data_IF_204889723755
#
_entry.id   IF_204889723755
#
_cell.length_a   1.000
_cell.length_b   1.000
_cell.length_c   1.000
_cell.angle_alpha   90.00
_cell.angle_beta   90.00
_cell.angle_gamma   90.00
#
_symmetry.space_group_name_H-M   'P 1'
#
loop_
_entity.id
_entity.type
_entity.pdbx_description
1 polymer ?
#
# COMPACT_ATOMS: atom_id res chain seq x y z
N UNK A 1 -11.88 6.25 -0.39
CA UNK A 1 -11.93 7.18 0.60
C UNK A 1 -10.44 7.18 1.03
N UNK A 2 -9.23 8.08 0.32
CA UNK A 2 -8.34 8.47 0.81
C UNK A 2 -8.40 8.73 2.30
N UNK A 3 -7.63 8.16 3.03
CA UNK A 3 -7.29 8.93 4.07
C UNK A 3 -7.84 8.48 5.58
N UNK A 4 -8.82 7.53 4.87
CA UNK A 4 -9.21 6.54 5.69
C UNK A 4 -8.58 5.47 6.69
N UNK A 5 -8.27 5.07 8.04
CA UNK A 5 -6.97 3.88 8.82
C UNK A 5 -6.89 2.87 8.05
N UNK A 6 -6.91 2.02 7.60
CA UNK A 6 -6.79 0.12 7.61
C UNK A 6 -6.98 -0.45 8.50
N UNK A 7 -6.55 -0.10 9.60
CA UNK A 7 -6.56 -1.28 10.94
C UNK A 7 -4.84 -1.49 11.45
N UNK A 8 -4.25 -1.75 9.99
CA UNK A 8 -2.68 -1.66 9.64
C UNK A 8 -1.52 -1.09 10.15
N UNK A 9 -0.64 -1.32 10.50
CA UNK A 9 0.76 -0.54 11.76
C UNK A 9 1.82 -0.56 10.39
N UNK A 10 2.85 0.30 10.03
CA UNK A 10 4.44 -0.07 9.53
C UNK A 10 5.16 -0.15 10.50
N UNK A 11 6.43 -0.61 10.10
CA UNK A 11 7.42 -1.05 10.93
C UNK A 11 7.81 -0.23 11.77
N UNK A 12 7.49 1.40 11.66
CA UNK A 12 7.65 1.92 12.44
C UNK A 12 6.46 2.43 14.03
N UNK A 13 5.42 1.63 13.49
CA UNK A 13 3.86 1.47 14.55
C UNK A 13 3.20 2.38 14.23
N UNK A 14 3.50 3.38 13.05
CA UNK A 14 2.52 4.54 12.53
C UNK A 14 1.56 3.59 11.11
N UNK A 15 0.44 4.06 11.62
CA UNK A 15 -1.25 3.85 11.35
C UNK A 15 -1.02 3.99 9.63
N UNK A 16 -1.41 2.77 8.72
CA UNK A 16 -1.42 2.86 7.40
C UNK A 16 -2.85 2.92 7.06
N UNK A 17 -3.33 4.48 6.26
CA UNK A 17 -4.21 4.78 5.69
C UNK A 17 -4.48 4.50 3.93
N UNK A 18 -5.50 4.48 3.53
CA UNK A 18 -6.01 4.25 2.09
C UNK A 18 -5.03 5.33 1.48
N UNK A 19 -4.69 5.28 0.11
CA UNK A 19 -3.75 6.33 -0.63
C UNK A 19 -2.53 6.25 -0.18
N UNK A 20 -2.13 5.47 1.00
CA UNK A 20 -1.03 5.77 1.15
C UNK A 20 0.02 4.72 0.58
N UNK A 21 1.38 5.44 0.08
CA UNK A 21 2.41 5.05 -0.54
C UNK A 21 3.24 4.32 0.52
N UNK A 22 3.60 2.53 0.29
CA UNK A 22 4.44 2.00 1.56
C UNK A 22 5.66 1.72 0.24
N UNK A 23 6.53 1.70 1.10
CA UNK A 23 7.73 1.06 0.42
C UNK A 23 8.09 -0.22 1.47
N UNK A 24 8.15 -1.20 0.56
CA UNK A 24 8.54 -2.54 1.18
C UNK A 24 9.93 -3.11 1.16
N UNK A 25 10.56 -3.01 2.06
CA UNK A 25 11.87 -4.01 2.01
C UNK A 25 11.99 -5.75 2.37
N UNK A 26 11.86 -6.07 0.78
CA UNK A 26 11.71 -7.58 0.56
C UNK A 26 13.12 -8.18 -0.03
N UNK A 27 14.07 -7.70 1.42
CA UNK A 27 15.38 -7.74 0.89
C UNK A 27 16.22 -6.48 0.18
N UNK A 28 17.60 -6.48 -0.21
CA UNK A 28 18.52 -6.27 -0.28
C UNK A 28 18.37 -4.89 -1.88
N UNK A 29 17.74 -5.61 -2.39
CA UNK A 29 17.82 -5.23 -4.32
C UNK A 29 15.94 -4.61 -4.57
N UNK A 30 14.91 -5.19 -3.74
CA UNK A 30 13.95 -4.66 -4.34
C UNK A 30 13.26 -3.62 -3.79
N UNK A 31 13.60 -2.64 -3.71
CA UNK A 31 12.52 -1.45 -3.00
C UNK A 31 10.88 -1.08 -3.57
N UNK A 32 10.18 -1.91 -3.56
CA UNK A 32 8.80 -2.02 -4.56
C UNK A 32 7.91 -0.69 -3.84
N UNK A 33 7.72 0.00 -4.46
CA UNK A 33 6.85 0.93 -4.33
C UNK A 33 5.68 0.76 -4.46
N UNK A 34 4.46 0.75 -3.07
CA UNK A 34 2.99 0.40 -3.91
C UNK A 34 2.39 0.94 -2.62
N UNK A 35 0.75 1.51 -3.67
CA UNK A 35 -0.35 2.32 -2.80
C UNK A 35 -1.16 1.39 -2.11
N UNK A 36 -1.54 1.75 -0.80
CA UNK A 36 -2.35 1.59 -0.49
C UNK A 36 -3.98 1.68 -1.04
N UNK A 37 -5.07 0.48 -1.00
CA UNK A 37 -6.16 0.89 -1.95
C UNK A 37 -7.21 -0.25 -1.28
N UNK A 38 -8.46 -0.02 -1.24
CA UNK A 38 -9.76 -0.85 -0.68
C UNK A 38 -10.42 -1.55 -2.34
N UNK A 39 -10.50 -3.08 -1.74
CA UNK A 39 -10.72 -3.58 -2.80
C UNK A 39 -11.53 -4.59 -2.33
N UNK A 40 -12.98 -4.30 -2.51
CA UNK A 40 -14.40 -4.37 -1.33
C UNK A 40 -14.25 -4.41 0.25
N UNK A 41 -13.77 -5.60 0.93
CA UNK A 41 -14.10 -5.85 2.08
C UNK A 41 -12.04 -5.92 2.69
N UNK A 42 -11.18 -5.78 1.30
CA UNK A 42 -9.81 -5.92 1.55
C UNK A 42 -9.02 -4.79 1.44
N UNK A 43 -7.82 -4.91 1.93
CA UNK A 43 -6.94 -4.28 1.80
C UNK A 43 -5.87 -4.38 0.84
N UNK A 44 -6.00 -3.79 0.02
CA UNK A 44 -4.56 -4.64 -1.28
C UNK A 44 -3.61 -3.21 -1.55
N UNK A 45 -2.39 -4.23 -1.86
CA UNK A 45 -1.12 -3.12 -2.31
C UNK A 45 -0.98 -3.23 -4.00
N UNK A 46 -1.27 -2.06 -4.46
CA UNK A 46 -0.86 -2.66 -5.70
C UNK A 46 0.40 -1.33 -6.24
N UNK A 47 1.65 -2.06 -7.02
CA UNK A 47 2.29 -1.37 -7.55
C UNK A 47 2.28 0.09 -8.60
N UNK A 48 3.07 0.84 -7.80
CA UNK A 48 3.16 2.48 -8.58
C UNK A 48 3.48 2.65 -10.15
N UNK A 49 4.03 1.54 -10.31
CA UNK A 49 4.90 1.50 -11.38
C UNK A 49 4.40 0.82 -12.66
N UNK A 50 3.66 0.13 -12.32
CA UNK A 50 2.56 -0.95 -13.36
C UNK A 50 1.22 -0.33 -13.80
N UNK A 51 1.19 -0.31 -15.37
CA UNK A 51 0.36 0.65 -16.05
C UNK A 51 -1.19 -0.05 -15.52
N UNK A 52 -2.26 1.40 -15.91
CA UNK A 52 -3.51 1.04 -15.55
C UNK A 52 -4.46 -0.23 -16.41
N UNK A 53 -3.48 -0.77 -17.23
CA UNK A 53 -3.95 -1.90 -17.76
C UNK A 53 -3.86 -3.20 -16.84
N UNK A 54 -3.38 -3.45 -15.84
CA UNK A 54 -3.11 -4.20 -14.96
C UNK A 54 -3.79 -4.31 -13.37
N UNK A 55 -4.49 -3.49 -13.27
CA UNK A 55 -5.29 -2.87 -12.22
C UNK A 55 -6.46 -3.22 -11.92
N UNK A 56 -6.98 -4.26 -12.87
CA UNK A 56 -8.51 -5.23 -12.50
C UNK A 56 -8.33 -6.74 -11.75
N UNK A 57 -7.08 -6.84 -11.46
CA UNK A 57 -6.50 -8.30 -11.50
C UNK A 57 -4.96 -8.56 -10.15
N UNK A 58 -4.33 -7.80 -10.35
CA UNK A 58 -2.86 -7.65 -9.85
C UNK A 58 -2.70 -7.46 -8.28
N UNK A 59 -3.60 -6.91 -7.67
CA UNK A 59 -2.83 -6.37 -6.21
C UNK A 59 -3.01 -7.63 -5.37
N UNK A 60 -2.00 -7.86 -4.58
CA UNK A 60 -1.80 -8.55 -3.35
C UNK A 60 -2.23 -8.02 -1.81
N UNK A 61 -2.83 -8.66 -1.03
CA UNK A 61 -2.96 -8.37 0.21
C UNK A 61 -2.20 -8.06 0.89
N UNK A 62 -2.36 -7.01 1.75
CA UNK A 62 -2.13 -6.36 2.64
C UNK A 62 -2.39 -6.74 4.06
N UNK A 63 -1.19 -7.71 4.72
CA UNK A 63 -1.23 -8.83 6.11
C UNK A 63 -0.56 -7.73 7.04
N UNK A 64 -0.55 -8.55 8.21
CA UNK A 64 0.50 -7.97 9.34
C UNK A 64 1.63 -8.38 9.48
N UNK A 65 2.57 -9.18 8.35
CA UNK A 65 3.27 -9.93 8.09
C UNK A 65 4.16 -8.77 6.83
N UNK A 66 3.16 -8.51 6.26
CA UNK A 66 3.53 -6.89 4.91
C UNK A 66 3.57 -6.03 5.54
N UNK A 67 3.13 -5.47 6.56
CA UNK A 67 3.27 -4.11 7.22
C UNK A 67 4.13 -4.39 8.09
N UNK A 68 4.42 -4.85 8.95
CA UNK A 68 6.00 -5.14 10.04
C UNK A 68 7.26 -4.77 9.06
N UNK A 69 7.05 -5.09 7.34
CA UNK A 69 8.52 -4.79 6.13
C UNK A 69 8.08 -3.27 5.86
N UNK A 70 7.39 -2.44 6.11
CA UNK A 70 6.51 -1.50 5.29
C UNK A 70 7.50 -0.32 6.05
N UNK A 71 7.80 0.75 4.99
CA UNK A 71 7.96 2.13 5.70
C UNK A 71 7.16 2.75 4.61
N UNK A 72 6.28 4.05 5.40
CA UNK A 72 5.29 4.55 4.95
C UNK A 72 5.85 5.84 4.43
N UNK A 73 6.10 6.05 2.92
CA UNK A 73 6.94 7.03 2.21
C UNK A 73 6.21 8.52 1.85
N UNK A 74 4.68 8.53 1.68
CA UNK A 74 4.23 9.57 1.72
C UNK A 74 2.93 9.02 1.22
N UNK A 75 2.17 10.44 2.13
CA UNK A 75 0.39 10.18 2.12
C UNK A 75 -0.18 11.26 1.14
N UNK A 76 -0.31 10.70 0.12
CA UNK A 76 -1.17 10.60 -1.12
C UNK A 76 -2.51 11.03 -0.94
N UNK A 77 -3.23 12.46 -0.74
CA UNK A 77 -4.19 12.84 -0.71
C UNK A 77 -4.78 13.39 -1.85
N UNK A 78 -4.11 12.94 -2.63
CA UNK A 78 -4.92 13.53 -4.12
C UNK A 78 -6.41 12.28 -4.03
N UNK A 79 -7.57 12.83 -4.59
CA UNK A 79 -8.65 12.10 -5.23
C UNK A 79 -8.06 11.36 -6.56
N UNK A 80 -8.49 10.07 -6.70
CA UNK A 80 -8.63 9.63 -7.99
C UNK A 80 -9.50 11.01 -8.62
N UNK A 81 -9.01 11.09 -10.08
CA UNK A 81 -9.73 11.61 -11.16
C UNK A 81 -10.21 10.89 -12.29
#
# INVERSE_FOLDING_TARGET
MDGEETGFKDKQGKPIHYGDILQLGLGISDRVQRRVVRFGKHVQLFDTTESEAQTKYGGYNLTNEHSKLAVILYHHHKPFL
#
